data_IF_394374760397
#
_entry.id   IF_394374760397
#
_cell.length_a   1.000
_cell.length_b   1.000
_cell.length_c   1.000
_cell.angle_alpha   90.00
_cell.angle_beta   90.00
_cell.angle_gamma   90.00
#
_symmetry.space_group_name_H-M   'P 1'
#
loop_
_entity.id
_entity.type
_entity.pdbx_description
1 polymer ?
#
# COMPACT_ATOMS: atom_id res chain seq x y z
N UNK A 1 7.66 -0.41 -13.12
CA UNK A 1 7.88 -0.04 -12.36
C UNK A 1 7.43 1.02 -11.67
N UNK A 2 7.84 1.96 -11.51
CA UNK A 2 7.24 2.95 -10.82
C UNK A 2 6.62 3.95 -11.61
N UNK A 3 5.69 4.55 -11.45
CA UNK A 3 5.09 5.55 -12.22
C UNK A 3 5.74 7.29 -11.72
N UNK A 4 5.74 7.78 -12.11
CA UNK A 4 5.68 9.26 -11.58
C UNK A 4 4.84 9.87 -10.66
N UNK A 5 4.81 9.99 -8.99
CA UNK A 5 3.48 9.94 -8.96
C UNK A 5 3.93 11.88 -8.03
N UNK A 6 2.57 12.51 -8.59
CA UNK A 6 2.16 13.51 -8.06
C UNK A 6 1.80 14.10 -6.54
N UNK A 7 2.85 14.41 -5.66
CA UNK A 7 2.10 14.34 -4.46
C UNK A 7 0.96 15.55 -4.00
N UNK A 8 -0.06 15.67 -4.13
CA UNK A 8 -1.47 16.31 -3.93
C UNK A 8 -0.42 17.34 -2.98
N UNK A 9 -0.29 18.59 -3.61
CA UNK A 9 0.20 19.75 -2.34
C UNK A 9 -0.83 19.64 -1.00
N UNK A 10 -2.24 19.61 -1.61
CA UNK A 10 -3.09 20.30 -0.75
C UNK A 10 -3.00 18.77 0.28
N UNK A 11 -2.95 17.63 -0.41
CA UNK A 11 -2.84 16.68 0.86
C UNK A 11 -1.85 16.51 2.10
N UNK A 12 -0.76 16.86 1.32
CA UNK A 12 0.18 17.18 2.82
C UNK A 12 -0.03 18.42 3.42
N UNK A 13 -0.49 19.26 2.84
CA UNK A 13 -0.99 20.18 3.61
C UNK A 13 -1.96 20.06 4.42
N UNK A 14 -2.89 19.36 4.44
CA UNK A 14 -3.86 18.84 5.09
C UNK A 14 -3.41 18.02 6.29
N UNK A 15 -2.64 17.33 6.18
CA UNK A 15 -1.68 16.10 7.12
C UNK A 15 -1.25 16.72 7.86
N UNK A 16 -0.76 17.88 7.51
CA UNK A 16 0.00 18.64 8.69
C UNK A 16 -0.44 19.39 9.69
N UNK A 17 -2.12 19.87 9.65
CA UNK A 17 -2.83 20.21 10.26
C UNK A 17 -3.55 19.59 11.22
N UNK A 18 -3.11 18.35 10.78
CA UNK A 18 -4.28 17.49 11.55
C UNK A 18 -3.05 17.00 12.60
N UNK A 19 -1.78 16.77 11.85
CA UNK A 19 -0.59 16.63 12.83
C UNK A 19 -0.24 17.50 14.17
N UNK A 20 -0.74 19.02 13.86
CA UNK A 20 -0.93 20.02 14.09
C UNK A 20 -1.40 19.84 15.56
N UNK A 21 -2.99 19.59 15.16
CA UNK A 21 -3.65 19.42 16.24
C UNK A 21 -3.92 18.57 17.05
N UNK A 22 -3.24 17.58 16.55
CA UNK A 22 -3.02 16.16 17.82
C UNK A 22 -2.60 16.56 19.15
N UNK A 23 -3.63 16.87 19.45
CA UNK A 23 -2.70 16.99 20.75
C UNK A 23 -2.11 16.47 21.03
N UNK A 24 -1.40 15.90 21.34
CA UNK A 24 -0.17 15.92 21.90
C UNK A 24 -0.92 14.65 21.99
N UNK A 25 -1.08 14.61 21.85
CA UNK A 25 -1.25 13.14 21.96
C UNK A 25 -0.45 12.71 21.32
N UNK A 26 0.09 12.46 21.00
CA UNK A 26 0.90 11.94 20.33
C UNK A 26 1.67 11.26 21.15
N UNK A 27 1.30 10.18 20.92
CA UNK A 27 2.26 9.62 21.78
C UNK A 27 3.56 9.12 21.33
N UNK A 28 4.56 9.29 20.63
CA UNK A 28 4.94 9.22 20.23
C UNK A 28 5.52 8.01 19.64
N UNK A 29 6.22 7.48 19.73
CA UNK A 29 7.38 6.33 19.38
C UNK A 29 6.78 5.24 18.74
N UNK A 30 5.53 4.88 18.96
CA UNK A 30 4.86 3.86 18.35
C UNK A 30 4.41 4.26 17.02
N UNK A 31 4.52 5.93 17.17
CA UNK A 31 3.37 5.96 15.38
C UNK A 31 4.30 6.51 14.66
N UNK A 32 5.47 6.28 15.20
CA UNK A 32 6.94 6.15 13.93
C UNK A 32 7.21 4.97 13.44
N UNK A 33 6.56 3.99 13.91
CA UNK A 33 6.53 2.45 12.88
C UNK A 33 5.62 2.83 11.73
N UNK A 34 6.07 2.29 10.58
CA UNK A 34 5.69 2.31 9.49
C UNK A 34 4.37 0.74 9.38
N UNK A 35 3.46 1.00 8.78
CA UNK A 35 2.39 -0.01 8.71
C UNK A 35 2.20 -0.42 7.39
N UNK A 36 1.94 -1.51 6.54
CA UNK A 36 2.20 -2.15 5.16
C UNK A 36 0.90 -3.04 5.42
N UNK A 37 -0.62 -2.45 4.41
CA UNK A 37 -1.24 -3.99 4.26
C UNK A 37 -1.15 -4.64 3.29
N UNK A 38 -0.56 -5.39 3.15
CA UNK A 38 -0.48 -6.98 2.04
C UNK A 38 -2.03 -7.83 1.93
N UNK A 39 -2.44 -7.29 0.70
CA UNK A 39 -3.90 -8.33 0.09
C UNK A 39 -3.00 -9.13 -0.40
N UNK A 40 -2.80 -10.14 -0.30
CA UNK A 40 -2.55 -11.05 -1.17
C UNK A 40 -2.98 -12.67 -1.09
N UNK A 41 -3.57 -13.64 -2.47
CA UNK A 41 -4.14 -14.38 -1.82
C UNK A 41 -3.24 -15.80 -1.71
N UNK A 42 -2.40 -15.72 -2.24
CA UNK A 42 -1.46 -16.67 -2.07
C UNK A 42 -0.92 -16.44 -0.78
N UNK A 43 -0.79 -18.06 -0.29
CA UNK A 43 0.09 -17.93 1.17
C UNK A 43 1.70 -17.83 1.16
N UNK A 44 2.28 -18.42 0.21
CA UNK A 44 3.80 -18.23 -0.10
C UNK A 44 4.46 -16.84 -0.06
N UNK A 45 3.37 -16.33 -1.12
CA UNK A 45 3.73 -14.92 -1.72
C UNK A 45 3.37 -13.87 -0.22
N UNK A 46 2.34 -14.26 0.49
CA UNK A 46 1.75 -13.80 1.72
C UNK A 46 3.09 -13.81 2.98
N UNK A 47 3.71 -15.07 2.83
CA UNK A 47 4.58 -15.09 3.61
C UNK A 47 5.77 -14.82 3.57
N UNK A 48 6.36 -14.23 2.52
CA UNK A 48 7.27 -14.00 1.66
C UNK A 48 7.20 -12.50 2.18
N UNK A 49 6.13 -11.34 1.42
CA UNK A 49 6.32 -9.81 1.56
C UNK A 49 6.40 -9.54 3.04
N UNK A 50 5.70 -10.54 3.92
CA UNK A 50 5.37 -10.68 6.04
C UNK A 50 7.08 -10.58 6.00
N UNK A 51 7.41 -11.61 6.03
CA UNK A 51 9.00 -11.68 6.13
C UNK A 51 9.96 -11.00 6.09
N UNK A 52 10.24 -10.43 4.58
CA UNK A 52 10.65 -9.27 4.07
C UNK A 52 10.02 -8.22 4.99
N UNK A 53 9.34 -7.72 5.02
CA UNK A 53 8.74 -6.47 5.30
C UNK A 53 9.27 -6.46 7.17
N UNK A 54 8.83 -7.45 7.56
CA UNK A 54 9.15 -7.75 9.33
C UNK A 54 10.62 -7.52 9.32
N UNK A 55 11.56 -8.33 8.71
CA UNK A 55 12.96 -8.17 9.27
C UNK A 55 13.39 -6.63 8.76
N UNK A 56 12.43 -5.89 8.06
CA UNK A 56 13.26 -4.65 7.53
C UNK A 56 12.56 -3.59 8.78
N UNK A 57 11.86 -4.18 9.71
CA UNK A 57 11.49 -3.60 10.60
C UNK A 57 9.91 -2.84 10.94
N UNK A 58 9.31 -3.01 9.26
CA UNK A 58 7.84 -2.54 8.98
C UNK A 58 7.10 -3.31 9.86
N UNK A 59 5.68 -2.51 10.07
CA UNK A 59 5.05 -3.83 10.62
C UNK A 59 3.73 -4.01 9.48
N UNK A 60 3.40 -5.15 9.81
CA UNK A 60 2.70 -5.56 8.34
C UNK A 60 0.96 -5.67 8.79
N UNK A 61 -0.25 -5.77 8.08
CA UNK A 61 -1.48 -6.15 8.50
C UNK A 61 -1.27 -7.23 7.07
N UNK A 62 -2.39 -8.31 7.33
CA UNK A 62 -2.90 -9.69 6.38
C UNK A 62 -3.87 -9.70 5.44
N UNK A 63 -4.69 -9.91 4.77
CA UNK A 63 -5.53 -10.15 4.27
C UNK A 63 -5.46 -10.66 3.18
N UNK A 64 -6.41 -12.03 3.30
CA UNK A 64 -6.62 -12.45 1.53
C UNK A 64 -7.30 -11.83 1.10
N UNK A 65 -8.84 -11.38 0.75
CA UNK A 65 -9.97 -11.10 0.95
C UNK A 65 -9.70 -9.63 0.59
N UNK A 66 -9.80 -8.91 -0.59
CA UNK A 66 -10.19 -7.79 -0.92
C UNK A 66 -11.55 -6.71 -0.33
N UNK A 67 -12.50 -7.86 0.12
CA UNK A 67 -13.17 -6.75 0.63
C UNK A 67 -12.48 -6.30 2.34
N UNK A 68 -11.89 -7.50 2.48
CA UNK A 68 -11.85 -7.43 4.34
C UNK A 68 -10.46 -5.88 3.71
N UNK A 69 -9.87 -5.86 2.88
CA UNK A 69 -8.64 -4.74 2.64
C UNK A 69 -9.49 -3.63 2.93
N UNK A 70 -10.84 -3.49 2.47
CA UNK A 70 -11.50 -1.85 3.24
C UNK A 70 -11.54 -2.05 4.12
N UNK A 71 -11.81 -2.88 5.17
CA UNK A 71 -12.47 -2.43 6.58
C UNK A 71 -10.98 -2.37 7.55
N UNK A 72 -9.64 -3.25 6.70
CA UNK A 72 -8.53 -3.15 7.41
C UNK A 72 -8.48 -1.66 7.63
N UNK A 73 -8.46 -1.24 5.76
CA UNK A 73 -7.38 0.16 5.83
C UNK A 73 -8.38 1.17 6.15
N UNK A 74 -9.53 1.32 6.66
CA UNK A 74 -10.59 2.00 7.69
C UNK A 74 -9.78 1.86 8.85
N UNK A 75 -9.49 0.86 9.39
CA UNK A 75 -8.94 0.62 10.98
C UNK A 75 -7.93 1.12 11.51
N UNK A 76 -7.30 0.62 10.70
CA UNK A 76 -5.83 0.94 10.75
C UNK A 76 -4.96 1.82 10.06
N UNK A 77 -5.27 2.41 8.92
CA UNK A 77 -4.71 3.64 8.49
C UNK A 77 -3.48 3.23 7.73
N UNK A 78 -2.94 2.14 7.18
CA UNK A 78 -1.72 1.76 6.82
C UNK A 78 -1.09 3.27 6.18
N UNK A 79 -0.01 2.73 5.91
CA UNK A 79 1.12 3.51 5.23
C UNK A 79 1.16 3.21 4.06
N UNK A 80 1.10 2.12 3.66
CA UNK A 80 1.27 1.28 2.26
C UNK A 80 0.13 0.32 1.83
N UNK A 81 -0.02 0.13 0.78
CA UNK A 81 -1.23 -0.98 0.61
C UNK A 81 -0.42 -1.96 -0.87
N UNK A 82 -0.35 -2.90 -0.30
CA UNK A 82 0.63 -3.77 -1.24
C UNK A 82 -0.90 -5.06 -2.06
N UNK A 83 -1.21 -4.38 -3.63
CA UNK A 83 -2.24 -5.26 -3.52
C UNK A 83 -2.40 -6.03 -4.37
N UNK A 84 -2.33 -7.33 -4.54
CA UNK A 84 -2.25 -8.38 -5.69
C UNK A 84 -3.44 -8.01 -6.43
N UNK A 85 -3.42 -8.08 -7.67
CA UNK A 85 -4.54 -7.74 -8.65
C UNK A 85 -5.43 -8.92 -9.14
N UNK A 86 -4.79 -10.06 -9.48
CA UNK A 86 -5.38 -11.42 -9.20
C UNK A 86 -5.88 -11.97 -8.04
N UNK A 87 -6.47 -11.21 -7.12
CA UNK A 87 -7.48 -11.65 -6.17
C UNK A 87 -8.63 -12.81 -6.41
N UNK A 88 -9.13 -13.71 -5.71
CA UNK A 88 -10.62 -14.05 -5.85
C UNK A 88 -11.67 -13.59 -5.73
N UNK A 89 -12.72 -13.40 -6.44
CA UNK A 89 -14.17 -12.63 -6.34
C UNK A 89 -13.82 -11.33 -6.83
N UNK A 90 -13.33 -10.70 -5.97
CA UNK A 90 -12.98 -9.77 -6.76
C UNK A 90 -11.97 -9.07 -7.18
N UNK A 91 -11.13 -8.15 -8.27
CA UNK A 91 -10.21 -7.85 -8.68
C UNK A 91 -9.74 -6.74 -7.60
N UNK A 92 -7.77 -7.21 -7.22
CA UNK A 92 -7.36 -5.90 -6.97
C UNK A 92 -7.78 -4.18 -7.54
N UNK A 93 -7.43 -4.24 -8.53
CA UNK A 93 -8.17 -2.86 -9.56
C UNK A 93 -9.31 -2.66 -8.84
N UNK A 94 -10.51 -3.38 -8.81
CA UNK A 94 -11.82 -2.94 -7.89
C UNK A 94 -11.49 -2.15 -6.83
N UNK A 95 -10.61 -3.16 -5.77
CA UNK A 95 -10.56 -2.97 -4.73
C UNK A 95 -9.84 -1.61 -4.95
N UNK A 96 -8.92 -1.26 -5.44
CA UNK A 96 -7.92 0.32 -5.39
C UNK A 96 -8.82 1.11 -6.11
N UNK A 97 -10.11 0.77 -6.41
CA UNK A 97 -10.90 1.73 -7.21
C UNK A 97 -11.73 2.42 -5.96
N UNK A 98 -12.10 1.88 -5.05
CA UNK A 98 -12.87 1.86 -3.79
C UNK A 98 -11.78 2.60 -2.86
N UNK A 99 -10.54 2.12 -3.10
CA UNK A 99 -9.90 2.88 -1.76
C UNK A 99 -9.85 4.56 -2.05
N UNK A 100 -9.53 4.63 -3.92
CA UNK A 100 -9.27 5.50 -3.75
C UNK A 100 -10.49 6.54 -4.45
N UNK A 101 -11.89 5.34 -4.34
CA UNK A 101 -13.15 6.66 -4.36
C UNK A 101 -13.59 6.87 -3.28
N UNK A 102 -12.46 7.07 -1.46
CA UNK A 102 -12.99 7.18 -0.11
C UNK A 102 -12.02 8.10 0.44
N UNK A 103 -12.54 9.12 0.75
CA UNK A 103 -12.15 10.25 1.27
C UNK A 103 -10.76 10.28 2.11
N UNK A 104 -11.01 9.60 2.90
CA UNK A 104 -10.27 8.95 4.51
C UNK A 104 -9.05 7.79 3.67
N UNK A 105 -8.93 6.89 2.40
CA UNK A 105 -8.24 6.28 2.12
C UNK A 105 -7.27 6.40 0.89
N UNK A 106 -7.94 7.95 -0.03
CA UNK A 106 -7.60 7.89 -1.35
C UNK A 106 -6.14 8.42 -1.15
N UNK A 107 -5.48 8.83 -0.01
CA UNK A 107 -4.17 9.07 -0.05
C UNK A 107 -3.36 8.14 0.75
N UNK A 108 -3.60 7.14 0.91
CA UNK A 108 -2.48 5.88 1.06
C UNK A 108 -2.12 5.13 -0.34
N UNK A 109 -1.05 5.29 -0.71
CA UNK A 109 -0.40 5.12 -1.81
C UNK A 109 -0.88 3.33 -1.90
N UNK A 110 -1.10 2.97 -3.17
CA UNK A 110 -1.53 1.71 -3.70
C UNK A 110 -0.27 0.87 -4.49
N UNK A 111 0.74 0.12 -4.00
CA UNK A 111 1.27 -0.76 -4.98
C UNK A 111 0.79 -2.13 -5.37
N UNK A 112 0.47 -1.94 -7.05
CA UNK A 112 0.08 -3.01 -7.54
C UNK A 112 1.02 -4.11 -7.48
N UNK A 113 0.69 -6.01 -7.47
CA UNK A 113 1.70 -6.78 -7.03
C UNK A 113 0.85 -7.70 -8.63
N UNK A 114 1.90 -8.14 -9.62
CA UNK A 114 0.59 -8.94 -10.07
C UNK A 114 2.31 -9.77 -11.09
N UNK A 115 1.42 -10.78 -11.39
CA UNK A 115 2.57 -11.88 -12.72
C UNK A 115 2.08 -11.64 -13.67
N UNK A 116 1.01 -10.17 -14.14
CA UNK A 116 0.98 -10.18 -15.67
C UNK A 116 1.38 -8.34 -15.27
N UNK A 117 2.55 -7.92 -16.21
CA UNK A 117 3.04 -6.90 -15.96
C UNK A 117 3.34 -6.45 -17.44
N UNK A 118 2.57 -6.76 -18.57
CA UNK A 118 2.81 -6.35 -19.67
C UNK A 118 1.73 -5.04 -19.93
N UNK A 119 2.54 -4.82 -21.26
CA UNK A 119 2.32 -2.97 -21.85
C UNK A 119 0.84 -2.97 -21.36
N UNK A 120 -0.19 -3.27 -21.90
CA UNK A 120 -1.93 -3.14 -21.50
C UNK A 120 -2.06 -3.21 -20.23
N UNK A 121 -1.41 -4.11 -19.39
CA UNK A 121 -1.87 -4.24 -18.22
C UNK A 121 -1.67 -3.10 -17.59
N UNK A 122 -0.06 -2.51 -17.46
CA UNK A 122 0.45 -1.39 -17.21
C UNK A 122 -0.39 -0.12 -17.17
N UNK A 123 -1.21 0.30 -18.01
CA UNK A 123 -1.79 1.08 -18.31
C UNK A 123 -3.32 1.06 -17.40
N UNK A 124 -3.87 -0.37 -17.38
CA UNK A 124 -4.98 -0.82 -16.70
C UNK A 124 -4.65 -0.51 -14.98
N UNK A 125 -3.38 -0.65 -14.56
CA UNK A 125 -2.97 -0.59 -12.98
C UNK A 125 -2.69 0.39 -13.01
N UNK A 126 -2.12 1.56 -13.71
CA UNK A 126 -1.71 3.09 -13.17
C UNK A 126 -3.67 3.65 -13.60
N UNK A 127 -4.10 3.63 -14.57
CA UNK A 127 -5.73 4.16 -14.39
C UNK A 127 -6.38 3.42 -13.10
N UNK A 128 -6.24 2.43 -12.83
CA UNK A 128 -6.92 2.02 -11.64
C UNK A 128 -6.54 2.71 -10.33
N UNK A 129 -5.88 3.73 -10.49
CA UNK A 129 -5.55 4.31 -9.58
C UNK A 129 -4.25 3.78 -8.36
N UNK A 130 -3.30 2.92 -8.78
CA UNK A 130 -1.86 2.17 -8.66
C UNK A 130 -0.99 3.22 -8.74
N UNK A 131 -0.25 3.70 -7.27
CA UNK A 131 0.77 4.45 -7.83
C UNK A 131 2.09 3.73 -8.83
N UNK A 132 2.19 2.44 -8.46
CA UNK A 132 3.25 1.76 -8.68
C UNK A 132 3.12 0.30 -9.33
N UNK A 133 3.43 -0.56 -9.54
CA UNK A 133 3.20 -1.67 -9.69
C UNK A 133 4.87 -2.78 -9.46
N UNK A 134 4.77 -3.93 -9.13
CA UNK A 134 6.37 -5.00 -8.84
C UNK A 134 5.01 -6.49 -9.54
N UNK A 135 6.30 -6.34 -10.79
CA UNK A 135 6.15 -7.81 -11.62
C UNK A 135 6.62 -9.16 -10.50
N UNK A 136 5.91 -10.17 -10.79
CA UNK A 136 5.71 -11.49 -9.83
C UNK A 136 6.54 -12.35 -11.08
N UNK A 137 7.59 -12.93 -10.44
CA UNK A 137 8.23 -13.21 -9.12
C UNK A 137 9.09 -12.34 -8.96
N UNK A 138 8.81 -11.92 -7.65
CA UNK A 138 9.67 -10.51 -7.30
C UNK A 138 10.94 -10.43 -7.04
N UNK A 139 11.38 -9.48 -7.32
CA UNK A 139 12.96 -9.08 -6.75
C UNK A 139 13.16 -8.55 -5.23
N UNK A 140 13.62 -9.03 -4.66
CA UNK A 140 13.69 -8.78 -3.32
C UNK A 140 14.43 -6.95 -3.11
N UNK A 141 15.08 -6.90 -3.40
CA UNK A 141 15.78 -5.49 -3.60
C UNK A 141 14.56 -4.97 -4.49
N UNK A 142 14.49 -5.28 -5.46
CA UNK A 142 13.15 -3.61 -6.29
C UNK A 142 11.91 -3.91 -5.31
N UNK A 143 11.67 -4.85 -4.69
CA UNK A 143 10.86 -4.81 -3.71
C UNK A 143 10.54 -3.84 -2.20
N UNK A 144 11.71 -3.94 -1.51
CA UNK A 144 11.98 -3.49 -0.55
C UNK A 144 12.32 -1.80 -0.88
N UNK A 145 13.09 -1.91 -1.79
CA UNK A 145 13.48 -0.48 -2.66
C UNK A 145 12.15 0.52 -2.79
N UNK A 146 10.98 -0.42 -3.26
CA UNK A 146 9.45 0.18 -3.90
C UNK A 146 8.93 0.43 -2.20
N UNK A 147 9.11 -0.10 -1.28
CA UNK A 147 8.45 0.24 -0.19
C UNK A 147 8.98 1.32 0.10
N UNK A 148 10.50 1.40 0.27
CA UNK A 148 11.08 2.44 0.81
C UNK A 148 11.02 3.54 0.12
N UNK A 149 10.71 3.92 -1.21
CA UNK A 149 10.26 5.09 -2.01
C UNK A 149 8.81 5.18 -1.67
N UNK A 150 8.35 4.70 -1.02
CA UNK A 150 6.65 5.28 -0.76
C UNK A 150 6.65 5.73 0.20
N UNK A 151 7.31 5.00 1.57
CA UNK A 151 7.12 5.38 2.94
C UNK A 151 8.25 5.47 3.54
N UNK A 152 9.24 5.63 2.97
CA UNK A 152 10.70 5.94 3.94
C UNK A 152 11.08 4.35 4.73
N UNK A 153 12.28 4.81 5.71
CA UNK A 153 12.35 3.12 6.35
C UNK A 153 11.36 3.23 7.35
N UNK A 154 11.40 1.54 7.70
CA UNK A 154 10.41 1.40 9.13
C UNK A 154 10.65 2.55 9.78
N UNK A 155 11.26 3.09 10.54
CA UNK A 155 11.46 3.69 11.69
C UNK A 155 12.22 5.17 11.27
#
# INVERSE_FOLDING_TARGET
MFWRVKPAPSAMAHYREIAHHGPSESPGPRSMTKTVLIVEDNELNMKLFHDLLDAHGYKTLQTRNGMEALALAREHRPDLILMDIQLPEVSGLEVTKWLKEDDQLREIPVVAVTAFAMKGDEERIREGGCEAYISKPISVSMFLDTVKQFIGEAR
#
